data_IF_619616687829
#
_entry.id   IF_619616687829
#
_cell.length_a   1.000
_cell.length_b   1.000
_cell.length_c   1.000
_cell.angle_alpha   90.00
_cell.angle_beta   90.00
_cell.angle_gamma   90.00
#
_symmetry.space_group_name_H-M   'P 1'
#
loop_
_entity.id
_entity.type
_entity.pdbx_description
1 polymer ?
#
# COMPACT_ATOMS: atom_id res chain seq x y z
N UNK A 1 -0.78 33.87 7.28
CA UNK A 1 -0.59 33.05 6.41
C UNK A 1 -1.26 31.57 6.55
N UNK A 2 -1.74 31.07 5.59
CA UNK A 2 -2.63 29.75 5.75
C UNK A 2 -1.60 28.77 6.03
N UNK A 3 -1.41 27.68 6.94
CA UNK A 3 -0.67 26.47 6.81
C UNK A 3 -1.03 26.04 5.75
N UNK A 4 0.09 25.60 5.40
CA UNK A 4 -0.10 24.72 3.76
C UNK A 4 -0.55 23.11 4.68
N UNK A 5 -1.53 22.61 4.15
CA UNK A 5 -1.92 21.13 4.98
C UNK A 5 -1.05 20.20 4.30
N UNK A 6 -0.41 19.50 4.45
CA UNK A 6 0.26 18.32 3.94
C UNK A 6 -0.76 17.26 3.90
N UNK A 7 -0.55 16.31 3.17
CA UNK A 7 -1.22 15.29 2.65
C UNK A 7 -0.60 14.01 1.92
N UNK A 8 -1.35 13.18 1.77
CA UNK A 8 -0.90 11.85 1.02
C UNK A 8 -0.94 12.51 -0.25
N UNK A 9 -0.94 11.90 -1.51
CA UNK A 9 -0.85 12.47 -3.04
C UNK A 9 -1.43 11.42 -3.40
N UNK A 10 -1.80 9.99 -2.87
CA UNK A 10 -2.52 8.66 -3.04
C UNK A 10 -2.47 8.04 -2.17
N UNK A 11 -3.80 6.90 -2.31
CA UNK A 11 -3.74 5.52 -1.85
C UNK A 11 -3.09 4.62 -2.55
N UNK A 12 -1.67 4.17 -2.34
CA UNK A 12 -0.34 3.43 -2.92
C UNK A 12 -1.00 1.82 -2.59
N UNK A 13 -1.16 1.41 -1.55
CA UNK A 13 -1.17 -0.15 -1.37
C UNK A 13 -2.71 -0.25 -0.14
N UNK A 14 -3.06 -1.04 -0.38
CA UNK A 14 -4.31 -1.72 0.57
C UNK A 14 -3.73 -3.04 1.32
N UNK A 15 -3.31 -3.75 2.09
CA UNK A 15 -3.38 -4.74 3.28
C UNK A 15 -5.03 -5.46 2.88
N UNK A 16 -4.98 -6.61 2.91
CA UNK A 16 -5.83 -7.73 3.21
C UNK A 16 -5.84 -8.87 4.22
N UNK A 17 -6.18 -9.35 4.79
CA UNK A 17 -6.45 -10.48 5.62
C UNK A 17 -7.17 -11.88 5.09
N UNK A 18 -6.10 -12.71 4.42
CA UNK A 18 -6.87 -13.67 3.64
C UNK A 18 -6.83 -15.12 4.35
N UNK A 19 -7.95 -15.72 4.02
CA UNK A 19 -8.14 -17.03 4.60
C UNK A 19 -7.76 -18.35 3.74
N UNK A 20 -8.07 -18.03 1.99
CA UNK A 20 -7.14 -19.00 1.41
C UNK A 20 -6.64 -17.69 -0.06
N UNK A 21 -5.29 -17.55 0.11
CA UNK A 21 -4.65 -17.14 -1.07
C UNK A 21 -4.47 -17.84 -2.40
N UNK A 22 -4.55 -19.12 -2.17
CA UNK A 22 -4.79 -19.45 -3.57
C UNK A 22 -5.98 -18.84 -4.34
N UNK A 23 -7.13 -18.82 -3.61
CA UNK A 23 -8.27 -18.52 -4.59
C UNK A 23 -8.21 -17.01 -4.60
N UNK A 24 -7.37 -16.28 -3.93
CA UNK A 24 -7.52 -14.74 -3.99
C UNK A 24 -6.38 -14.67 -4.96
N UNK A 25 -5.20 -15.19 -5.10
CA UNK A 25 -4.27 -14.86 -6.50
C UNK A 25 -4.89 -15.71 -7.46
N UNK A 26 -5.57 -16.58 -7.92
CA UNK A 26 -6.38 -16.97 -8.52
C UNK A 26 -7.87 -15.64 -9.35
N UNK A 27 -8.38 -15.10 -8.70
CA UNK A 27 -9.58 -14.51 -8.88
C UNK A 27 -8.91 -12.74 -9.39
N UNK A 28 -7.87 -12.56 -8.73
CA UNK A 28 -7.11 -11.47 -8.99
C UNK A 28 -6.10 -10.92 -10.57
N UNK A 29 -5.65 -12.63 -10.75
CA UNK A 29 -5.06 -12.67 -11.99
C UNK A 29 -6.15 -13.07 -13.06
N UNK A 30 -6.45 -14.15 -12.88
CA UNK A 30 -7.82 -14.21 -13.87
C UNK A 30 -8.71 -13.73 -14.05
N UNK A 31 -9.50 -13.01 -12.88
CA UNK A 31 -10.70 -12.48 -13.00
C UNK A 31 -10.42 -10.52 -13.48
N UNK A 32 -9.30 -10.42 -12.14
CA UNK A 32 -9.10 -8.96 -12.14
C UNK A 32 -8.43 -8.37 -12.97
N UNK A 33 -7.31 -9.32 -13.59
CA UNK A 33 -6.11 -8.91 -14.23
C UNK A 33 -5.00 -8.28 -13.94
N UNK A 34 -4.71 -8.29 -12.76
CA UNK A 34 -3.81 -7.95 -11.88
C UNK A 34 -2.63 -9.05 -12.36
N UNK A 35 -0.84 -8.57 -11.81
CA UNK A 35 0.06 -9.29 -11.92
C UNK A 35 0.35 -9.68 -10.39
N UNK A 36 0.31 -11.03 -10.36
CA UNK A 36 1.43 -11.80 -9.04
C UNK A 36 2.61 -11.94 -9.19
N UNK A 37 3.12 -11.15 -8.29
CA UNK A 37 4.74 -11.25 -7.86
C UNK A 37 5.22 -12.12 -7.20
N UNK A 38 3.97 -13.15 -6.53
CA UNK A 38 3.90 -14.12 -5.75
C UNK A 38 3.97 -13.92 -4.45
N UNK A 39 4.40 -15.09 -3.60
CA UNK A 39 4.55 -15.03 -2.06
C UNK A 39 6.24 -14.26 -1.42
N UNK A 40 5.64 -13.57 -0.71
CA UNK A 40 6.89 -12.74 0.44
C UNK A 40 7.65 -13.77 1.29
N UNK A 41 8.52 -13.72 2.04
CA UNK A 41 9.26 -14.51 2.91
C UNK A 41 8.50 -14.69 4.15
N UNK A 42 7.29 -13.75 4.40
CA UNK A 42 6.51 -13.60 5.29
C UNK A 42 4.82 -14.33 4.92
N UNK A 43 5.02 -15.20 3.57
CA UNK A 43 3.78 -16.00 2.78
C UNK A 43 2.78 -14.96 1.99
N UNK A 44 3.08 -13.66 2.33
CA UNK A 44 2.16 -12.54 1.70
C UNK A 44 1.90 -12.63 0.64
N UNK A 45 0.90 -12.79 -0.09
CA UNK A 45 0.64 -12.66 -1.61
C UNK A 45 0.91 -11.22 -2.00
N UNK A 46 1.74 -10.51 -2.98
CA UNK A 46 1.93 -9.45 -3.50
C UNK A 46 1.30 -9.36 -4.86
N UNK A 47 0.78 -8.12 -5.32
CA UNK A 47 0.02 -8.47 -6.17
C UNK A 47 -0.31 -6.97 -6.82
N UNK A 48 0.06 -6.33 -8.25
CA UNK A 48 0.47 -5.22 -8.73
C UNK A 48 -0.27 -5.03 -9.99
N UNK A 49 -0.68 -3.88 -10.63
CA UNK A 49 -1.51 -3.38 -11.37
C UNK A 49 -0.78 -2.18 -12.20
N UNK A 50 0.52 -2.12 -12.49
CA UNK A 50 1.16 -0.51 -12.83
C UNK A 50 2.84 -0.98 -12.41
N UNK A 51 3.67 0.29 -12.37
CA UNK A 51 5.09 0.30 -11.79
C UNK A 51 5.23 0.12 -10.81
N UNK A 52 4.63 0.16 -9.72
CA UNK A 52 4.66 -0.07 -8.29
C UNK A 52 4.85 -1.47 -8.42
N UNK A 53 5.81 -2.07 -7.03
CA UNK A 53 6.22 -3.38 -6.94
C UNK A 53 4.75 -4.54 -6.57
N UNK A 54 4.19 -3.78 -6.16
CA UNK A 54 3.07 -4.56 -5.40
C UNK A 54 2.16 -2.97 -5.04
N UNK A 55 0.64 -3.18 -5.16
CA UNK A 55 -0.36 -2.42 -4.43
C UNK A 55 -1.72 -3.13 -3.51
N UNK A 56 -1.11 -4.89 -3.96
CA UNK A 56 -1.71 -5.41 -2.83
C UNK A 56 -1.01 -6.34 -1.59
N UNK A 57 -1.39 -6.15 -0.65
CA UNK A 57 -0.40 -7.18 0.15
C UNK A 57 -1.62 -8.36 1.24
N UNK A 58 -2.11 -9.13 0.54
CA UNK A 58 -2.92 -10.48 0.89
C UNK A 58 -1.64 -11.37 1.66
N UNK A 59 -2.00 -10.79 3.47
CA UNK A 59 -1.11 -11.52 4.63
C UNK A 59 -2.23 -13.18 4.68
N UNK A 60 -2.15 -14.44 4.96
CA UNK A 60 -2.32 -15.53 5.72
C UNK A 60 -3.29 -14.47 6.69
N UNK A 61 -4.68 -15.24 6.96
CA UNK A 61 -5.20 -14.50 8.32
C UNK A 61 -6.97 -15.21 8.14
N UNK A 62 -7.78 -15.06 9.32
CA UNK A 62 -9.06 -15.58 9.44
C UNK A 62 -9.98 -14.69 8.84
N UNK A 63 -9.62 -13.24 8.85
CA UNK A 63 -10.43 -12.17 9.12
C UNK A 63 -11.32 -11.84 7.67
N UNK A 64 -10.42 -12.07 6.32
CA UNK A 64 -11.19 -12.21 5.38
C UNK A 64 -11.91 -10.66 4.84
N UNK A 65 -10.89 -9.88 5.36
CA UNK A 65 -11.08 -8.31 5.47
C UNK A 65 -10.31 -7.05 5.21
N UNK A 66 -10.29 -5.91 5.07
CA UNK A 66 -9.54 -4.62 5.06
C UNK A 66 -8.43 -5.24 6.23
N UNK A 67 -6.94 -4.91 6.21
CA UNK A 67 -6.39 -4.80 7.19
C UNK A 67 -5.10 -3.32 7.37
N UNK A 68 -4.98 -3.19 6.11
CA UNK A 68 -4.16 -2.13 6.53
C UNK A 68 -4.47 -1.36 5.10
N UNK A 69 -3.97 -0.02 4.96
CA UNK A 69 -4.32 1.22 4.17
C UNK A 69 -2.60 1.95 4.11
N UNK A 70 -2.39 2.22 3.17
CA UNK A 70 -0.81 2.60 2.73
C UNK A 70 -1.06 3.52 2.15
N UNK A 71 -1.03 5.22 2.48
CA UNK A 71 -0.75 6.02 1.85
C UNK A 71 0.58 7.30 1.54
N UNK A 72 0.71 7.33 0.35
CA UNK A 72 2.14 7.67 -0.20
C UNK A 72 1.99 9.04 -0.27
N UNK A 73 3.20 9.76 -0.22
CA UNK A 73 3.49 11.12 0.03
C UNK A 73 4.49 11.50 -0.68
N UNK A 74 5.14 12.63 -0.84
CA UNK A 74 5.53 13.20 -1.71
C UNK A 74 7.06 12.68 -1.64
N UNK A 75 7.64 12.64 -0.29
CA UNK A 75 8.93 12.70 0.33
C UNK A 75 8.94 12.63 1.73
N UNK A 76 10.47 12.53 2.63
CA UNK A 76 10.33 12.49 3.82
C UNK A 76 10.02 13.68 4.42
N UNK A 77 10.52 14.94 4.20
CA UNK A 77 10.15 15.93 4.36
C UNK A 77 8.45 16.35 4.39
N UNK A 78 7.71 15.68 3.62
CA UNK A 78 6.19 15.37 3.69
C UNK A 78 5.72 14.77 4.89
N UNK A 79 6.51 13.61 4.76
CA UNK A 79 6.02 12.52 6.01
C UNK A 79 6.37 12.96 7.48
N UNK A 80 7.38 13.52 7.58
CA UNK A 80 7.74 13.94 8.60
C UNK A 80 6.73 15.25 9.20
N UNK A 81 6.26 15.90 8.48
CA UNK A 81 5.10 17.33 8.31
C UNK A 81 3.75 16.21 8.79
N UNK A 82 3.35 15.61 7.75
CA UNK A 82 2.61 14.58 7.99
C UNK A 82 1.84 14.35 9.57
N UNK A 83 3.07 13.84 10.26
CA UNK A 83 3.02 12.82 11.10
C UNK A 83 2.99 13.72 12.40
N UNK A 84 3.92 15.21 12.08
CA UNK A 84 3.69 16.31 12.94
C UNK A 84 1.94 16.63 13.36
N UNK A 85 1.78 16.46 12.05
CA UNK A 85 0.38 17.27 12.05
C UNK A 85 -0.60 16.32 12.28
N UNK A 86 -0.56 14.93 12.29
CA UNK A 86 -1.35 13.94 12.92
C UNK A 86 -1.46 14.02 14.52
N UNK A 87 -0.20 14.09 15.24
CA UNK A 87 0.32 14.29 16.44
C UNK A 87 -0.81 15.61 16.68
N UNK A 88 -0.40 16.21 16.55
CA UNK A 88 -1.14 18.07 17.17
C UNK A 88 -2.81 17.27 16.59
N UNK A 89 -3.13 16.36 16.18
CA UNK A 89 -4.65 16.64 15.99
C UNK A 89 -4.99 15.14 16.87
N UNK A 90 -3.99 14.62 17.67
CA UNK A 90 -4.45 14.10 18.94
C UNK A 90 -4.00 12.52 18.40
N UNK A 91 -3.76 12.18 17.17
CA UNK A 91 -3.69 11.05 16.64
C UNK A 91 -2.35 10.26 16.88
N UNK A 92 -2.07 9.09 17.83
CA UNK A 92 -0.64 8.18 17.97
C UNK A 92 -0.07 8.17 16.51
N UNK A 93 0.82 8.08 16.40
CA UNK A 93 2.11 7.98 15.56
C UNK A 93 3.23 7.39 15.64
N UNK A 94 3.44 6.15 15.24
CA UNK A 94 5.20 5.62 15.28
C UNK A 94 5.47 5.71 14.34
N UNK A 95 7.04 5.83 14.52
CA UNK A 95 7.77 5.75 13.11
C UNK A 95 8.10 4.01 12.88
N UNK A 96 8.30 3.70 11.76
CA UNK A 96 8.13 2.21 10.90
C UNK A 96 10.17 2.12 11.56
N UNK A 97 10.11 1.23 11.92
CA UNK A 97 11.50 0.33 11.53
C UNK A 97 11.81 -0.49 10.54
N UNK A 98 13.44 -0.72 10.55
CA UNK A 98 13.38 -1.62 9.27
C UNK A 98 12.17 -3.12 9.34
N UNK A 99 11.70 -3.86 10.10
CA UNK A 99 10.62 -4.76 10.46
C UNK A 99 9.30 -4.40 9.06
N UNK A 100 9.32 -3.07 10.05
CA UNK A 100 7.79 -2.24 9.11
C UNK A 100 8.15 -1.99 7.67
N UNK A 101 9.51 -1.48 7.70
CA UNK A 101 9.49 -0.51 6.00
C UNK A 101 10.00 -1.87 4.92
N UNK A 102 10.66 -2.94 5.66
CA UNK A 102 11.50 -3.75 4.45
C UNK A 102 10.39 -4.60 3.53
N UNK A 103 9.29 -4.86 4.72
CA UNK A 103 8.15 -6.01 3.77
C UNK A 103 7.50 -4.63 2.49
N UNK A 104 7.46 -3.78 3.05
CA UNK A 104 6.26 -2.74 2.48
C UNK A 104 7.48 -1.84 1.40
N UNK A 105 8.61 -2.67 1.14
CA UNK A 105 9.46 -1.62 -0.05
C UNK A 105 9.75 -0.52 -0.15
N UNK A 106 9.96 -0.04 1.06
CA UNK A 106 9.54 1.72 0.88
C UNK A 106 10.98 2.46 1.76
N UNK A 107 11.29 3.66 1.12
CA UNK A 107 12.18 4.23 2.37
C UNK A 107 12.04 4.67 3.40
N UNK A 108 11.02 5.13 3.85
CA UNK A 108 10.39 5.08 5.43
C UNK A 108 8.92 5.29 5.21
N UNK A 109 8.34 5.31 6.63
CA UNK A 109 6.98 4.84 7.25
C UNK A 109 6.90 5.16 8.49
N UNK A 110 5.15 6.01 8.76
CA UNK A 110 4.61 6.30 10.45
C UNK A 110 3.49 5.40 10.12
N UNK A 111 2.90 4.91 10.87
CA UNK A 111 2.21 4.04 11.71
C UNK A 111 1.26 4.80 12.25
N UNK A 112 -0.14 4.61 12.13
CA UNK A 112 -1.24 5.09 12.73
C UNK A 112 -2.65 4.45 12.60
N UNK A 113 -3.41 4.23 13.48
CA UNK A 113 -4.87 3.94 12.90
C UNK A 113 -6.09 5.09 12.94
N UNK A 114 -6.72 5.08 11.90
CA UNK A 114 -8.18 5.59 11.40
C UNK A 114 -8.91 5.23 13.07
N UNK A 115 -10.36 5.81 13.00
CA UNK A 115 -11.41 5.66 14.34
C UNK A 115 -12.43 4.75 14.29
N UNK A 116 -11.69 4.07 13.25
CA UNK A 116 -12.87 2.71 13.36
C UNK A 116 -11.39 1.74 13.99
N UNK A 117 -10.27 1.95 13.94
CA UNK A 117 -9.00 1.34 14.64
C UNK A 117 -8.29 0.40 13.51
N UNK A 118 -8.83 0.72 12.22
CA UNK A 118 -8.35 0.18 11.13
C UNK A 118 -6.84 0.32 10.88
N UNK A 119 -5.37 0.10 10.59
CA UNK A 119 -4.09 0.14 10.69
C UNK A 119 -4.12 1.02 9.38
N UNK A 120 -3.35 2.14 9.40
CA UNK A 120 -3.06 3.16 8.30
C UNK A 120 -1.65 3.28 8.86
N UNK A 121 -0.70 3.36 7.15
CA UNK A 121 0.77 3.96 7.31
C UNK A 121 0.60 4.86 5.92
N UNK A 122 1.33 5.60 6.58
CA UNK A 122 2.00 7.08 5.61
C UNK A 122 3.73 6.49 4.86
N UNK A 123 3.99 6.91 4.11
CA UNK A 123 5.01 6.10 3.32
C UNK A 123 5.33 6.86 2.30
N UNK A 124 6.88 7.07 1.61
CA UNK A 124 7.69 7.56 0.56
C UNK A 124 8.46 6.47 0.12
N UNK A 125 8.67 6.67 -1.29
CA UNK A 125 10.22 6.55 -1.81
C UNK A 125 9.43 4.93 -2.12
N UNK A 126 8.58 4.36 -2.63
CA UNK A 126 7.92 3.19 -2.89
C UNK A 126 8.84 2.42 -3.42
N UNK A 127 9.31 1.12 -4.34
CA UNK A 127 9.89 0.13 -4.89
C UNK A 127 9.66 0.33 -5.99
N UNK A 128 9.98 0.99 -7.52
CA UNK A 128 8.94 0.76 -8.71
C UNK A 128 10.27 0.14 -9.70
N UNK A 129 9.34 -0.92 -10.24
CA UNK A 129 10.08 -2.38 -11.02
C UNK A 129 9.87 -1.88 -12.59
N UNK A 130 10.14 -0.51 -12.87
CA UNK A 130 10.15 -0.06 -14.09
C UNK A 130 10.83 -1.07 -15.10
N UNK A 131 12.14 -1.99 -14.54
CA UNK A 131 12.89 -2.95 -15.29
C UNK A 131 12.30 -4.03 -15.76
N UNK A 132 10.80 -4.62 -15.17
CA UNK A 132 9.73 -5.77 -15.57
C UNK A 132 8.56 -4.59 -15.62
N UNK A 133 8.14 -4.05 -16.59
CA UNK A 133 6.86 -3.98 -17.32
C UNK A 133 5.91 -4.51 -16.21
N UNK A 134 4.37 -4.01 -16.02
CA UNK A 134 2.91 -4.71 -15.63
C UNK A 134 2.45 -5.52 -17.39
N UNK A 135 2.16 -6.93 -16.60
CA UNK A 135 1.96 -8.07 -17.45
C UNK A 135 1.04 -8.49 -17.00
N UNK A 136 -0.62 -8.17 -17.58
CA UNK A 136 -1.61 -9.00 -17.21
C UNK A 136 -1.86 -10.39 -17.70
N UNK A 137 -2.27 -11.43 -17.21
CA UNK A 137 -2.91 -12.81 -18.06
C UNK A 137 -3.76 -12.36 -18.81
N UNK A 138 -4.66 -11.70 -18.43
CA UNK A 138 -5.63 -11.37 -19.15
C UNK A 138 -5.64 -10.17 -20.23
N UNK A 139 -5.98 -10.53 -21.53
CA UNK A 139 -6.29 -9.27 -22.59
C UNK A 139 -6.42 -7.99 -22.16
N UNK A 140 -6.77 -7.27 -21.06
CA UNK A 140 -6.68 -6.37 -20.88
C UNK A 140 -5.87 -5.59 -20.95
N UNK A 141 -6.05 -3.84 -21.12
CA UNK A 141 -4.97 -2.59 -21.03
C UNK A 141 -4.52 -2.02 -19.82
N UNK A 142 -3.80 -1.22 -19.68
CA UNK A 142 -2.79 -0.77 -18.35
C UNK A 142 -4.72 -0.26 -17.44
N UNK A 143 -4.06 -0.53 -16.13
CA UNK A 143 -5.03 0.16 -15.22
C UNK A 143 -4.26 1.91 -15.37
N UNK A 144 -5.72 2.49 -15.20
CA UNK A 144 -4.63 4.31 -15.05
C UNK A 144 -4.81 4.02 -13.33
N UNK A 145 -3.55 4.07 -12.95
CA UNK A 145 -3.52 4.56 -11.34
C UNK A 145 -2.43 5.69 -11.15
N UNK A 146 -1.31 5.56 -12.21
CA UNK A 146 -0.24 6.97 -12.28
C UNK A 146 -0.51 7.83 -10.90
N UNK A 147 -0.42 8.42 -10.96
CA UNK A 147 -0.83 9.68 -10.36
C UNK A 147 -2.32 9.45 -9.13
N UNK A 148 -2.80 8.51 -9.40
CA UNK A 148 -4.44 8.76 -8.82
C UNK A 148 -4.36 7.51 -7.97
N UNK A 149 -3.37 6.45 -8.37
CA UNK A 149 -3.37 5.64 -6.97
C UNK A 149 -4.64 4.60 -7.27
N UNK A 150 -4.87 3.40 -6.03
CA UNK A 150 -5.82 2.58 -6.23
C UNK A 150 -7.54 3.40 -6.41
N UNK A 151 -7.56 4.55 -6.55
CA UNK A 151 -8.69 5.28 -6.14
C UNK A 151 -9.60 5.15 -5.00
N UNK A 152 -10.29 4.39 -5.26
CA UNK A 152 -11.21 4.25 -3.54
C UNK A 152 -11.14 2.77 -2.99
N UNK A 153 -11.98 2.71 -1.98
CA UNK A 153 -12.04 1.07 -1.29
C UNK A 153 -13.27 1.03 -0.15
#
# INVERSE_FOLDING_TARGET
MKESIVGPSQLGYIGLSVSDLDAWEAFATEVLGLESRGRDEDGALRLRMDDHHHRFICAPGDADDLALLGWEVADEATLDALGAQLEAAGVAVRRGDAEARNPRLVVDLIEFEDPNGIASEAYCGPLLSRDRPFQSKRPVGAFVADRQGLGHI
#
